data_IF_910725391696
#
_entry.id   IF_910725391696
#
_cell.length_a   1.000
_cell.length_b   1.000
_cell.length_c   1.000
_cell.angle_alpha   90.00
_cell.angle_beta   90.00
_cell.angle_gamma   90.00
#
_symmetry.space_group_name_H-M   'P 1'
#
loop_
_entity.id
_entity.type
_entity.pdbx_description
1 polymer ?
#
# COMPACT_ATOMS: atom_id res chain seq x y z
N UNK A 1 -11.65 -25.87 13.92
CA UNK A 1 -10.60 -24.93 13.42
C UNK A 1 -10.95 -25.49 11.84
N UNK A 2 -11.13 -26.61 11.43
CA UNK A 2 -10.70 -26.66 9.83
C UNK A 2 -12.37 -26.38 9.44
N UNK A 3 -13.07 -26.35 10.28
CA UNK A 3 -14.60 -25.31 9.64
C UNK A 3 -14.58 -23.89 9.69
N UNK A 4 -13.21 -23.63 10.26
CA UNK A 4 -12.92 -22.03 10.26
C UNK A 4 -12.13 -21.81 9.01
N UNK A 5 -11.01 -22.36 9.09
CA UNK A 5 -10.41 -22.72 7.20
C UNK A 5 -11.19 -22.31 6.32
N UNK A 6 -12.10 -23.23 6.00
CA UNK A 6 -13.14 -23.41 5.09
C UNK A 6 -14.10 -22.35 5.04
N UNK A 7 -13.90 -21.93 5.79
CA UNK A 7 -15.23 -20.68 5.56
C UNK A 7 -13.58 -19.47 5.07
N UNK A 8 -12.98 -19.14 5.19
CA UNK A 8 -12.49 -18.38 4.67
C UNK A 8 -11.79 -18.18 3.36
N UNK A 9 -11.82 -16.94 2.34
CA UNK A 9 -11.41 -16.98 0.88
C UNK A 9 -10.80 -17.65 0.41
N UNK A 10 -9.32 -17.17 1.37
CA UNK A 10 -8.28 -18.09 1.18
C UNK A 10 -7.97 -20.01 1.26
N UNK A 11 -8.80 -20.50 2.51
CA UNK A 11 -8.88 -22.07 1.94
C UNK A 11 -9.99 -22.57 1.68
N UNK A 12 -10.91 -21.96 0.66
CA UNK A 12 -12.39 -22.11 0.61
C UNK A 12 -12.23 -23.43 -0.43
N UNK A 13 -11.20 -23.22 -1.73
CA UNK A 13 -11.08 -24.58 -2.35
C UNK A 13 -10.19 -25.58 -1.56
N UNK A 14 -9.47 -25.97 -0.69
CA UNK A 14 -8.40 -26.41 -0.38
C UNK A 14 -9.27 -27.88 -0.03
N UNK A 15 -7.99 -28.60 -0.32
CA UNK A 15 -8.52 -30.56 0.14
C UNK A 15 -8.80 -30.56 1.65
N UNK A 16 -9.43 -30.68 2.62
CA UNK A 16 -9.49 -30.91 4.29
C UNK A 16 -8.87 -31.44 4.36
N UNK A 17 -7.87 -32.66 3.38
CA UNK A 17 -6.94 -33.89 3.91
C UNK A 17 -5.64 -33.09 4.05
N UNK A 18 -5.75 -31.88 3.24
CA UNK A 18 -4.15 -31.43 3.23
C UNK A 18 -4.31 -30.36 4.42
N UNK A 19 -5.64 -29.75 4.74
CA UNK A 19 -5.50 -28.87 5.61
C UNK A 19 -5.17 -29.62 7.16
N UNK A 20 -6.11 -31.01 7.14
CA UNK A 20 -6.19 -31.69 8.92
C UNK A 20 -4.61 -31.69 8.62
N UNK A 21 -3.97 -32.34 8.05
CA UNK A 21 -2.64 -32.55 7.84
C UNK A 21 -1.43 -31.52 8.24
N UNK A 22 -2.00 -30.75 7.87
CA UNK A 22 -0.85 -29.41 8.25
C UNK A 22 -1.46 -28.77 9.76
N UNK A 23 -2.33 -29.09 9.48
CA UNK A 23 -2.94 -29.15 11.90
C UNK A 23 -2.54 -29.93 12.54
N UNK A 24 -2.12 -31.02 12.53
CA UNK A 24 -1.92 -32.02 12.72
C UNK A 24 0.18 -31.91 13.14
N UNK A 25 0.84 -31.60 11.89
CA UNK A 25 1.59 -31.63 11.90
C UNK A 25 2.09 -30.42 12.77
N UNK A 26 1.23 -29.39 13.02
CA UNK A 26 1.74 -28.02 13.76
C UNK A 26 1.82 -27.15 12.66
N UNK A 27 2.11 -27.16 11.41
CA UNK A 27 2.29 -25.75 10.22
C UNK A 27 1.41 -25.16 9.86
N UNK A 28 -0.20 -25.42 10.02
CA UNK A 28 -1.37 -23.84 10.78
C UNK A 28 -1.57 -24.25 12.21
N UNK A 29 -1.19 -23.12 13.07
CA UNK A 29 -1.66 -22.91 14.32
C UNK A 29 -2.32 -21.84 14.81
N UNK A 30 -3.06 -21.63 15.44
CA UNK A 30 -4.34 -20.56 16.06
C UNK A 30 -3.07 -19.82 17.35
N UNK A 31 -3.05 -18.52 16.75
CA UNK A 31 -2.26 -17.94 18.23
C UNK A 31 -3.14 -16.70 18.53
N UNK A 32 -3.03 -16.26 19.19
CA UNK A 32 -3.72 -15.52 20.45
C UNK A 32 -2.78 -14.04 20.66
N UNK A 33 -3.22 -12.27 20.32
CA UNK A 33 -2.24 -11.61 20.29
C UNK A 33 -3.15 -10.38 21.27
N UNK A 34 -2.41 -10.17 22.24
CA UNK A 34 -3.24 -9.00 22.49
C UNK A 34 -2.98 -7.83 22.05
N UNK A 35 -3.50 -6.87 22.65
CA UNK A 35 -3.57 -5.34 22.41
C UNK A 35 -2.49 -4.78 22.96
N UNK A 36 -1.94 -4.00 21.73
CA UNK A 36 -0.71 -3.49 22.02
C UNK A 36 0.35 -4.11 21.98
N UNK A 37 0.60 -5.16 21.83
CA UNK A 37 1.86 -6.26 21.71
C UNK A 37 2.02 -6.64 20.20
N UNK A 38 3.80 -6.48 20.09
CA UNK A 38 3.82 -6.61 18.60
C UNK A 38 4.09 -8.24 18.42
N UNK A 39 3.60 -8.23 17.38
CA UNK A 39 3.30 -9.71 16.49
C UNK A 39 4.57 -9.78 15.49
N UNK A 40 5.38 -8.86 14.96
CA UNK A 40 6.35 -9.11 14.30
C UNK A 40 7.84 -7.85 14.11
N UNK A 41 8.48 -8.32 14.93
CA UNK A 41 9.67 -7.23 14.72
C UNK A 41 10.41 -6.79 13.73
N UNK A 42 10.43 -5.55 13.23
CA UNK A 42 11.11 -4.73 12.38
C UNK A 42 12.80 -5.88 12.25
N UNK A 43 13.13 -5.86 11.30
CA UNK A 43 14.60 -6.50 10.89
C UNK A 43 14.37 -8.41 11.04
N UNK A 44 13.47 -8.95 12.03
CA UNK A 44 13.47 -10.20 12.19
C UNK A 44 13.11 -10.65 10.91
N UNK A 45 13.35 -11.99 10.81
CA UNK A 45 12.93 -12.98 10.13
C UNK A 45 11.79 -13.36 9.44
N UNK A 46 11.25 -13.26 8.44
CA UNK A 46 9.70 -14.11 7.91
C UNK A 46 9.80 -15.39 7.66
N UNK A 47 9.62 -16.21 8.72
CA UNK A 47 9.55 -17.55 8.92
C UNK A 47 8.34 -18.23 8.44
N UNK A 48 7.03 -17.27 8.51
CA UNK A 48 5.76 -17.91 8.32
C UNK A 48 4.89 -16.40 7.89
N UNK A 49 3.45 -17.08 7.47
CA UNK A 49 2.22 -16.50 6.98
C UNK A 49 0.99 -16.21 8.08
N UNK A 50 0.78 -15.19 7.57
CA UNK A 50 -0.67 -15.41 9.25
C UNK A 50 -1.55 -14.59 8.36
N UNK A 51 -2.59 -15.18 8.81
CA UNK A 51 -4.08 -14.75 8.34
C UNK A 51 -4.71 -13.93 9.96
N UNK A 52 -5.42 -12.91 9.60
CA UNK A 52 -6.37 -12.31 10.90
C UNK A 52 -7.25 -13.10 10.81
N UNK A 53 -8.01 -13.51 11.97
CA UNK A 53 -8.71 -14.15 12.13
C UNK A 53 -10.12 -13.23 12.52
N UNK A 54 -9.43 -12.56 13.59
CA UNK A 54 -10.48 -11.45 14.09
C UNK A 54 -9.45 -10.39 14.72
N UNK A 55 -9.67 -9.25 14.99
CA UNK A 55 -9.30 -8.11 15.18
C UNK A 55 -8.59 -7.66 14.31
N UNK A 56 -7.91 -6.62 14.81
CA UNK A 56 -7.25 -5.69 13.89
C UNK A 56 -5.33 -5.47 14.36
N UNK A 57 -4.85 -4.85 13.25
CA UNK A 57 -3.00 -5.29 12.85
C UNK A 57 -2.76 -3.94 12.57
N UNK A 58 -1.31 -3.42 13.14
CA UNK A 58 -1.09 -2.03 12.25
C UNK A 58 0.72 -2.29 12.18
N UNK A 59 1.18 -2.22 10.87
CA UNK A 59 2.41 -1.69 10.46
C UNK A 59 2.48 -0.59 10.58
N UNK A 60 3.70 0.21 11.03
CA UNK A 60 4.24 2.03 11.64
C UNK A 60 5.22 1.72 10.91
N UNK A 61 6.20 3.02 10.99
CA UNK A 61 7.16 3.72 10.57
C UNK A 61 7.29 4.65 11.77
N UNK A 62 8.50 4.51 12.47
CA UNK A 62 9.04 5.64 13.18
C UNK A 62 10.21 6.59 12.62
N UNK A 63 9.35 7.74 12.53
CA UNK A 63 10.43 8.87 12.67
C UNK A 63 11.53 9.39 13.08
N UNK A 64 12.46 9.73 12.81
CA UNK A 64 13.57 10.51 13.66
C UNK A 64 12.99 11.52 14.85
N UNK A 65 11.75 11.72 14.78
CA UNK A 65 11.22 12.56 15.95
C UNK A 65 10.30 12.29 16.79
N UNK A 66 10.24 10.72 16.51
CA UNK A 66 9.62 9.83 17.17
C UNK A 66 7.92 9.89 16.85
N UNK A 67 7.48 10.56 15.80
CA UNK A 67 6.08 10.73 15.21
C UNK A 67 6.10 8.85 14.52
N UNK A 68 4.83 8.62 14.81
CA UNK A 68 4.40 7.38 14.26
C UNK A 68 3.65 7.26 12.94
N UNK A 69 3.82 6.75 11.90
CA UNK A 69 2.92 7.21 10.78
C UNK A 69 2.57 5.18 10.39
N UNK A 70 1.33 5.23 10.25
CA UNK A 70 0.66 3.94 10.04
C UNK A 70 0.77 3.67 8.34
N UNK A 71 1.40 3.03 8.21
CA UNK A 71 1.71 2.57 6.87
C UNK A 71 0.71 0.89 5.86
N UNK A 72 0.81 0.19 7.00
CA UNK A 72 -0.51 -0.82 6.72
C UNK A 72 -1.73 -1.22 7.56
N UNK A 73 -2.96 -1.34 7.54
CA UNK A 73 -3.53 -1.62 8.33
C UNK A 73 -3.91 -3.39 7.84
N UNK A 74 -3.76 -4.31 8.62
CA UNK A 74 -4.14 -5.53 8.46
C UNK A 74 -5.77 -5.80 9.28
N UNK A 75 -6.81 -6.04 8.56
CA UNK A 75 -8.36 -6.39 9.01
C UNK A 75 -8.49 -8.02 8.84
N UNK A 76 -9.63 -7.99 9.42
CA UNK A 76 -10.08 -9.50 9.30
C UNK A 76 -10.08 -10.07 8.20
N UNK A 77 -9.33 -11.64 7.49
CA UNK A 77 -9.15 -12.00 6.62
C UNK A 77 -7.43 -11.43 5.85
N UNK A 78 -7.30 -10.71 6.08
CA UNK A 78 -5.90 -9.91 6.02
C UNK A 78 -4.94 -11.09 5.86
N UNK A 79 -3.72 -10.54 4.94
CA UNK A 79 -2.58 -11.90 5.27
C UNK A 79 -1.40 -11.08 5.04
N UNK A 80 -0.52 -11.01 6.41
CA UNK A 80 0.73 -10.86 6.75
C UNK A 80 1.78 -12.34 6.60
N UNK A 81 2.97 -11.12 5.90
CA UNK A 81 3.87 -12.15 5.79
C UNK A 81 4.21 -12.54 4.08
N UNK A 82 3.00 -12.35 3.56
CA UNK A 82 2.83 -13.28 2.32
C UNK A 82 3.91 -12.58 1.22
N UNK A 83 4.30 -11.24 1.38
CA UNK A 83 5.20 -11.13 0.57
C UNK A 83 6.77 -11.18 0.88
N UNK A 84 6.83 -11.20 2.09
CA UNK A 84 8.39 -11.45 2.83
C UNK A 84 8.62 -13.17 2.47
N UNK A 85 7.46 -14.04 3.11
CA UNK A 85 8.10 -15.23 3.06
C UNK A 85 8.86 -16.13 2.01
N UNK A 86 8.50 -15.97 1.00
CA UNK A 86 9.15 -16.09 -0.08
C UNK A 86 10.22 -15.79 -1.35
N UNK A 87 10.55 -14.53 -0.44
CA UNK A 87 11.23 -12.79 -0.91
C UNK A 87 12.85 -13.33 -0.85
N UNK A 88 13.74 -12.81 -2.26
CA UNK A 88 15.42 -12.98 -1.50
C UNK A 88 15.35 -12.14 -0.64
N UNK A 89 14.64 -11.25 0.31
CA UNK A 89 14.89 -10.33 1.33
C UNK A 89 13.75 -10.57 2.06
N UNK A 90 13.55 -11.92 2.76
CA UNK A 90 12.42 -12.50 3.97
C UNK A 90 12.32 -11.37 5.05
N UNK A 91 12.70 -10.33 5.58
CA UNK A 91 12.83 -9.37 6.96
C UNK A 91 11.40 -8.63 7.05
N UNK A 92 10.92 -8.35 7.74
CA UNK A 92 10.12 -7.52 8.10
C UNK A 92 10.56 -6.23 8.04
N UNK A 93 10.45 -4.77 7.41
CA UNK A 93 10.80 -3.49 6.86
C UNK A 93 10.15 -2.95 8.49
N UNK A 94 9.03 -3.16 8.97
CA UNK A 94 8.27 -2.44 10.22
C UNK A 94 8.10 -3.21 11.39
N UNK A 95 7.74 -2.74 12.16
CA UNK A 95 7.11 -3.39 13.60
C UNK A 95 5.49 -3.29 13.13
N UNK A 96 4.96 -5.10 13.64
CA UNK A 96 3.91 -4.66 13.48
C UNK A 96 3.01 -5.16 14.63
N UNK A 97 2.19 -4.29 15.17
CA UNK A 97 1.17 -5.06 16.30
C UNK A 97 0.25 -4.53 16.20
N UNK A 98 -0.60 -5.53 17.52
CA UNK A 98 -2.13 -5.65 17.41
C UNK A 98 -2.38 -4.57 17.92
N UNK A 99 -3.41 -3.54 17.21
CA UNK A 99 -3.89 -2.62 17.85
C UNK A 99 -5.74 -3.27 18.79
N UNK A 100 -5.86 -4.39 18.84
CA UNK A 100 -6.98 -4.93 19.28
C UNK A 100 -6.68 -6.09 19.92
N UNK A 101 -7.60 -7.00 20.81
CA UNK A 101 -7.18 -8.27 20.84
C UNK A 101 -7.45 -9.01 19.79
N UNK A 102 -6.63 -10.02 18.56
CA UNK A 102 -6.69 -10.64 17.74
C UNK A 102 -6.53 -11.83 18.02
N UNK A 103 -6.67 -12.83 17.01
CA UNK A 103 -6.68 -14.15 16.62
C UNK A 103 -5.84 -14.32 15.31
N UNK A 104 -4.67 -14.90 15.13
CA UNK A 104 -4.21 -15.25 13.75
C UNK A 104 -4.07 -16.43 13.90
N UNK A 105 -4.14 -17.06 12.18
CA UNK A 105 -3.66 -18.69 12.08
C UNK A 105 -1.95 -18.12 11.43
N UNK A 106 -1.54 -18.79 12.31
CA UNK A 106 0.16 -18.80 11.96
C UNK A 106 0.40 -20.07 11.37
N UNK A 107 0.82 -20.12 9.75
CA UNK A 107 1.18 -21.31 9.37
C UNK A 107 2.78 -20.69 8.86
N UNK A 108 3.50 -21.73 9.12
CA UNK A 108 4.61 -22.08 8.70
C UNK A 108 5.18 -21.72 7.25
N UNK A 109 6.52 -21.58 7.00
CA UNK A 109 6.93 -21.44 5.19
C UNK A 109 6.79 -22.94 5.01
N UNK A 110 6.95 -24.06 5.43
CA UNK A 110 6.64 -25.56 4.91
C UNK A 110 5.24 -25.84 4.76
N UNK A 111 4.62 -25.23 5.83
CA UNK A 111 3.08 -25.34 5.44
C UNK A 111 2.71 -24.36 4.65
N UNK A 112 2.74 -23.57 3.89
CA UNK A 112 2.74 -22.71 2.90
C UNK A 112 2.81 -23.39 1.58
N UNK A 113 4.23 -23.89 1.79
CA UNK A 113 4.80 -24.70 0.74
C UNK A 113 4.23 -25.60 0.00
N UNK A 114 3.47 -26.72 1.26
CA UNK A 114 2.33 -28.05 1.02
C UNK A 114 0.99 -26.95 0.59
N UNK A 115 0.83 -26.44 1.22
CA UNK A 115 -0.26 -25.85 0.71
C UNK A 115 -0.62 -25.27 -0.90
N UNK A 116 0.32 -24.81 -1.32
CA UNK A 116 1.11 -24.11 -2.86
C UNK A 116 1.24 -25.13 -3.51
N UNK A 117 0.97 -26.69 -3.38
CA UNK A 117 0.66 -27.57 -4.14
C UNK A 117 -0.76 -28.33 -4.51
N UNK A 118 -1.78 -27.29 -4.06
CA UNK A 118 -3.68 -27.84 -3.90
C UNK A 118 -3.57 -26.59 -4.72
N UNK A 119 -4.03 -26.48 -6.34
CA UNK A 119 -4.61 -25.39 -6.85
C UNK A 119 -5.87 -24.86 -5.86
N UNK A 120 -7.06 -25.26 -5.16
CA UNK A 120 -7.43 -24.88 -4.59
C UNK A 120 -7.34 -23.77 -3.25
N UNK A 121 -5.61 -23.66 -3.08
CA UNK A 121 -5.50 -22.79 -2.60
C UNK A 121 -4.56 -21.83 -3.18
N UNK A 122 -3.58 -22.21 -4.47
CA UNK A 122 -2.98 -21.34 -4.98
C UNK A 122 -3.70 -20.32 -5.61
N UNK A 123 -4.78 -20.22 -6.22
CA UNK A 123 -5.68 -19.45 -6.92
C UNK A 123 -5.95 -18.30 -5.89
N UNK A 124 -6.66 -18.60 -4.75
CA UNK A 124 -7.16 -17.63 -3.90
C UNK A 124 -5.46 -16.91 -3.02
N UNK A 125 -4.46 -17.45 -3.03
CA UNK A 125 -3.46 -17.35 -2.95
C UNK A 125 -2.67 -16.00 -3.72
N UNK A 126 -2.70 -16.23 -5.50
CA UNK A 126 -2.45 -15.50 -6.58
C UNK A 126 -2.99 -14.16 -6.68
N UNK A 127 -4.43 -14.37 -6.36
CA UNK A 127 -5.25 -13.38 -6.42
C UNK A 127 -4.91 -12.42 -5.25
N UNK A 128 -4.46 -12.57 -3.56
CA UNK A 128 -4.44 -12.11 -3.01
C UNK A 128 -2.92 -11.12 -2.92
N UNK A 129 -2.27 -11.81 -3.49
CA UNK A 129 -0.59 -10.95 -4.02
C UNK A 129 -0.86 -10.07 -4.77
N UNK A 130 -2.06 -10.78 -5.83
CA UNK A 130 -2.01 -9.44 -7.20
C UNK A 130 -2.73 -8.04 -6.68
N UNK A 131 -3.92 -8.37 -5.81
CA UNK A 131 -4.79 -7.30 -5.27
C UNK A 131 -3.54 -6.76 -4.57
N UNK A 132 -2.97 -7.30 -3.41
CA UNK A 132 -1.83 -6.47 -2.66
C UNK A 132 -0.97 -5.80 -3.73
N UNK A 133 -0.27 -6.07 -4.59
CA UNK A 133 0.43 -5.44 -5.66
C UNK A 133 0.33 -4.15 -6.08
N UNK A 134 -1.35 -4.87 -6.76
CA UNK A 134 -2.43 -2.98 -7.37
C UNK A 134 -2.51 -2.04 -6.14
N UNK A 135 -2.74 -2.42 -4.75
CA UNK A 135 -3.29 -1.53 -4.03
C UNK A 135 -1.99 -0.97 -3.52
N UNK A 136 -0.87 -1.56 -3.70
CA UNK A 136 0.34 -0.89 -3.19
C UNK A 136 0.86 -0.17 -4.36
N UNK A 137 0.89 0.04 -5.82
CA UNK A 137 0.80 0.49 -6.67
C UNK A 137 0.15 1.74 -7.44
N UNK A 138 -1.51 1.21 -6.47
CA UNK A 138 -2.29 2.52 -6.15
C UNK A 138 -1.93 3.77 -5.12
N UNK A 139 -1.11 3.32 -4.08
CA UNK A 139 -0.62 4.28 -2.92
C UNK A 139 0.35 5.16 -3.64
N UNK A 140 1.26 4.24 -4.19
CA UNK A 140 2.41 4.48 -5.09
C UNK A 140 1.98 5.81 -6.02
N UNK A 141 1.14 5.61 -6.53
CA UNK A 141 0.77 6.59 -7.60
C UNK A 141 0.02 7.74 -6.94
N UNK A 142 -0.49 7.29 -5.91
CA UNK A 142 -1.05 8.53 -4.95
C UNK A 142 -0.05 9.56 -4.35
N UNK A 143 0.85 8.79 -3.93
CA UNK A 143 1.87 9.53 -2.88
C UNK A 143 2.78 9.78 -3.91
N UNK A 144 2.75 9.33 -5.10
CA UNK A 144 4.00 10.00 -6.58
C UNK A 144 3.28 10.68 -7.30
N UNK A 145 2.21 10.43 -7.29
CA UNK A 145 1.36 11.67 -8.45
C UNK A 145 2.25 12.95 -8.20
N UNK A 146 2.53 13.71 -9.15
CA UNK A 146 3.80 14.84 -8.76
C UNK A 146 3.48 15.59 -7.95
N UNK A 147 4.22 16.31 -6.94
CA UNK A 147 4.09 17.38 -6.62
C UNK A 147 3.19 18.48 -7.42
N UNK A 148 2.69 18.92 -6.90
CA UNK A 148 1.54 20.23 -7.35
C UNK A 148 2.13 20.81 -8.70
N UNK A 149 3.98 21.36 -8.26
CA UNK A 149 4.96 21.36 -9.51
C UNK A 149 5.04 21.00 -10.65
N UNK A 150 5.08 19.23 -10.19
CA UNK A 150 5.65 18.75 -11.37
C UNK A 150 4.17 18.26 -12.59
N UNK A 151 3.43 18.08 -11.61
CA UNK A 151 1.85 17.88 -12.69
C UNK A 151 1.47 19.65 -13.32
N UNK A 152 2.01 20.49 -12.67
CA UNK A 152 1.83 22.01 -13.23
C UNK A 152 3.05 21.97 -14.70
N UNK A 153 4.02 21.79 -14.30
CA UNK A 153 5.21 21.60 -15.33
C UNK A 153 4.62 20.53 -16.94
N UNK A 154 4.21 19.42 -16.50
CA UNK A 154 3.79 18.24 -17.13
C UNK A 154 2.93 18.86 -17.89
N UNK A 155 1.97 19.57 -17.10
CA UNK A 155 0.37 20.64 -18.37
C UNK A 155 0.50 21.33 -18.72
N UNK A 156 1.75 22.61 -18.29
CA UNK A 156 1.87 23.45 -18.89
C UNK A 156 2.95 22.92 -19.85
N UNK A 157 4.06 22.27 -20.05
CA UNK A 157 4.97 21.60 -21.19
C UNK A 157 3.66 21.41 -22.27
N UNK A 158 2.87 20.67 -22.00
CA UNK A 158 1.79 19.71 -22.46
C UNK A 158 1.10 21.08 -23.44
N UNK A 159 0.49 21.93 -22.85
CA UNK A 159 -0.09 23.15 -23.44
C UNK A 159 0.58 24.28 -24.42
N UNK A 160 2.14 23.86 -23.97
CA UNK A 160 3.20 24.62 -24.78
C UNK A 160 3.22 23.91 -26.14
N UNK A 161 3.48 22.71 -26.34
CA UNK A 161 3.43 22.12 -27.39
C UNK A 161 2.12 21.61 -27.98
N UNK A 162 1.16 22.33 -27.33
CA UNK A 162 -0.36 22.15 -28.54
C UNK A 162 0.01 23.90 -28.80
N UNK A 163 0.02 24.51 -28.17
CA UNK A 163 0.13 25.95 -28.51
C UNK A 163 1.24 26.59 -29.56
N UNK A 164 2.65 25.58 -29.97
CA UNK A 164 4.04 25.54 -30.44
C UNK A 164 4.49 27.26 -30.22
N UNK A 165 4.39 27.46 -28.64
CA UNK A 165 4.80 28.08 -28.30
C UNK A 165 4.94 28.26 -26.80
N UNK A 166 6.33 28.56 -25.69
CA UNK A 166 6.43 28.73 -24.44
C UNK A 166 5.68 29.96 -23.92
N UNK A 167 5.34 30.47 -24.64
CA UNK A 167 3.92 31.72 -24.14
C UNK A 167 2.72 31.35 -24.38
N UNK A 168 1.80 30.45 -23.22
CA UNK A 168 0.64 29.84 -22.98
C UNK A 168 -0.70 30.76 -22.34
N UNK A 169 -1.34 30.31 -23.33
CA UNK A 169 -2.56 30.72 -22.50
C UNK A 169 -3.60 29.69 -22.01
N UNK A 170 -3.70 29.26 -20.71
CA UNK A 170 -4.33 28.67 -20.05
C UNK A 170 -5.97 28.86 -20.58
N UNK A 171 -6.65 27.51 -20.30
CA UNK A 171 -7.61 27.14 -21.35
C UNK A 171 -8.87 28.00 -19.90
N UNK A 172 -8.41 27.99 -19.17
CA UNK A 172 -9.01 27.75 -17.37
C UNK A 172 -9.13 28.85 -16.28
N UNK A 173 -9.82 29.54 -15.87
CA UNK A 173 -9.33 30.46 -14.81
C UNK A 173 -8.77 29.43 -13.82
N UNK A 174 -8.00 29.80 -12.65
CA UNK A 174 -6.65 29.95 -11.95
C UNK A 174 -7.33 29.12 -10.65
N UNK A 175 -8.80 29.57 -10.78
CA UNK A 175 -9.58 28.67 -9.70
C UNK A 175 -10.02 27.03 -10.17
N UNK A 176 -10.57 27.22 -11.34
CA UNK A 176 -10.77 25.84 -12.17
C UNK A 176 -9.69 24.87 -12.44
N UNK A 177 -8.17 25.59 -12.60
CA UNK A 177 -7.04 25.08 -12.35
C UNK A 177 -6.65 24.36 -11.28
N UNK A 178 -7.29 24.74 -9.97
CA UNK A 178 -7.01 23.91 -8.60
C UNK A 178 -8.06 22.96 -8.87
N UNK A 179 -9.42 23.28 -8.95
CA UNK A 179 -10.49 22.21 -9.44
C UNK A 179 -9.76 20.64 -10.26
N UNK A 180 -9.55 21.43 -11.03
CA UNK A 180 -8.88 20.11 -11.85
C UNK A 180 -7.61 19.22 -11.24
N UNK A 181 -6.66 20.16 -10.25
CA UNK A 181 -6.13 19.02 -10.11
C UNK A 181 -6.04 18.46 -8.14
N UNK A 182 -7.46 18.82 -8.28
CA UNK A 182 -7.68 18.71 -6.77
C UNK A 182 -7.56 19.11 -5.76
N UNK A 183 -6.93 20.23 -5.74
CA UNK A 183 -5.77 21.48 -4.26
C UNK A 183 -6.54 22.33 -4.26
N UNK A 184 -6.39 22.41 -2.52
CA UNK A 184 -6.95 24.16 -2.48
C UNK A 184 -6.47 25.29 -3.12
N UNK A 185 -7.04 26.31 -3.45
CA UNK A 185 -7.00 27.50 -4.09
C UNK A 185 -5.59 27.60 -3.76
N UNK A 186 -5.58 28.35 -2.29
CA UNK A 186 -3.83 28.71 -1.43
C UNK A 186 -2.71 27.95 -2.06
N UNK A 187 -3.04 26.43 -1.45
CA UNK A 187 -2.26 25.81 -2.49
C UNK A 187 -1.40 25.37 -3.93
N UNK A 188 -2.30 25.81 -4.84
CA UNK A 188 -2.32 26.07 -6.19
C UNK A 188 -1.66 27.42 -5.93
N UNK A 189 -1.99 28.58 -5.83
CA UNK A 189 -1.67 29.86 -5.89
C UNK A 189 -0.05 29.92 -4.99
N UNK A 190 0.11 29.48 -4.08
CA UNK A 190 1.07 29.51 -3.53
C UNK A 190 2.32 28.80 -4.11
N UNK A 191 2.22 27.77 -4.89
CA UNK A 191 3.22 26.98 -5.79
C UNK A 191 3.32 28.22 -7.15
N UNK A 192 2.56 28.46 -7.36
CA UNK A 192 2.49 29.31 -9.12
C UNK A 192 3.49 30.51 -8.73
N UNK A 193 3.10 31.04 -7.19
CA UNK A 193 4.29 32.19 -6.78
C UNK A 193 5.44 31.47 -6.73
N UNK A 194 5.90 30.12 -5.79
CA UNK A 194 7.14 29.82 -5.53
C UNK A 194 7.99 29.62 -7.13
N UNK A 195 6.87 29.12 -8.33
CA UNK A 195 7.71 28.78 -9.57
C UNK A 195 8.11 29.96 -10.26
N UNK A 196 7.10 31.10 -10.09
CA UNK A 196 7.88 32.75 -9.94
C UNK A 196 8.96 33.07 -10.17
N UNK A 197 9.15 33.23 -8.69
CA UNK A 197 9.77 33.89 -7.56
C UNK A 197 11.29 32.95 -8.02
N UNK A 198 10.96 31.67 -8.20
CA UNK A 198 12.49 31.15 -8.66
C UNK A 198 12.69 31.41 -10.15
N UNK A 199 12.05 32.42 -10.84
CA UNK A 199 12.14 32.24 -12.10
C UNK A 199 11.66 31.32 -13.18
N UNK A 200 11.04 30.04 -13.13
CA UNK A 200 10.91 29.00 -13.73
C UNK A 200 9.54 29.40 -14.74
N UNK A 201 9.03 30.84 -14.42
CA UNK A 201 7.92 31.34 -15.05
C UNK A 201 7.51 32.62 -14.88
N UNK A 202 6.76 32.92 -15.75
CA UNK A 202 5.94 34.71 -15.46
C UNK A 202 4.56 34.52 -15.86
N UNK A 203 3.84 34.91 -15.08
CA UNK A 203 2.21 34.70 -14.87
C UNK A 203 1.89 36.01 -14.78
N UNK A 204 0.92 36.58 -16.03
CA UNK A 204 -0.14 37.74 -15.94
C UNK A 204 -1.21 37.07 -16.49
N UNK A 205 -2.04 37.41 -15.56
CA UNK A 205 -3.69 37.21 -15.63
C UNK A 205 -4.34 35.09 -15.78
N UNK A 206 -4.49 35.09 -17.45
CA UNK A 206 -4.36 33.82 -17.89
C UNK A 206 -3.23 33.11 -18.37
N UNK A 207 -2.09 34.18 -19.35
CA UNK A 207 -1.10 33.89 -20.27
C UNK A 207 -0.24 34.01 -18.81
N UNK A 208 0.48 32.74 -19.80
CA UNK A 208 1.98 32.19 -18.91
C UNK A 208 3.05 32.00 -19.70
N UNK A 209 4.28 32.59 -19.24
CA UNK A 209 5.25 31.93 -20.14
C UNK A 209 6.76 31.13 -19.07
N UNK A 210 6.98 30.38 -20.06
CA UNK A 210 7.78 29.17 -19.38
C UNK A 210 9.34 29.69 -20.04
N UNK A 211 9.65 29.76 -18.46
CA UNK A 211 11.04 29.81 -18.52
C UNK A 211 11.78 28.85 -18.72
N UNK A 212 13.16 28.62 -19.56
CA UNK A 212 13.88 27.48 -19.17
C UNK A 212 15.64 28.11 -18.23
#
# INVERSE_FOLDING_TARGET
MIDQLKRMPLFCGTSPDVLEQLIHEKQIVKRFCHKGTTVHEQGSECGTMDVVCSGKLTAYALSPNGSETVVFEFETGSIVGANLLFGTRNRYPMNIYSVTDSALLHITKSGVEKLLEDYGFVMPFVRSLSANSQGMNQKIAIYTRGSLRENLLDYFLALSAQQKSSHIVLPMTKKQLADYFGVQRPSLFRELKRMKDEGLLEINGQELTIRY
#
